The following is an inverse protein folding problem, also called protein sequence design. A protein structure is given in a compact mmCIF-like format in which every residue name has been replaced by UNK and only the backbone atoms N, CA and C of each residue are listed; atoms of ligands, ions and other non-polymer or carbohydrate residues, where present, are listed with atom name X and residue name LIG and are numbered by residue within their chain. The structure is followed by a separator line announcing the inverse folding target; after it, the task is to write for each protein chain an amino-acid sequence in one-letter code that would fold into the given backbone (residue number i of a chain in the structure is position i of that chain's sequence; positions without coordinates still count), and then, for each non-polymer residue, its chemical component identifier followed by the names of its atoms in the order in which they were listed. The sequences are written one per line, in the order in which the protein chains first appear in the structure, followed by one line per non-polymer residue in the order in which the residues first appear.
data_IF_819744265192
#
_entry.id   IF_819744265192
#
_cell.length_a   1.000
_cell.length_b   1.000
_cell.length_c   1.000
_cell.angle_alpha   90.00
_cell.angle_beta   90.00
_cell.angle_gamma   90.00
#
_symmetry.space_group_name_H-M   'P 1'
#
loop_
_entity.id
_entity.type
_entity.pdbx_description
1 polymer ?
#
# COMPACT_ATOMS: atom_id res chain seq x y z
N UNK A 1 4.83 -7.15 -23.63
CA UNK A 1 5.04 -6.87 -21.96
C UNK A 1 6.41 -5.84 -21.42
N UNK A 2 5.50 -4.46 -21.41
CA UNK A 2 6.68 -3.42 -21.25
C UNK A 2 7.51 -3.59 -19.79
N UNK A 3 9.00 -3.56 -19.86
CA UNK A 3 9.63 -3.78 -19.25
C UNK A 3 10.03 -2.22 -18.54
N UNK A 4 9.74 -2.53 -17.32
CA UNK A 4 10.29 -0.86 -16.69
C UNK A 4 10.57 -1.90 -15.21
N UNK A 5 11.26 -0.77 -13.94
CA UNK A 5 11.81 -0.98 -12.71
C UNK A 5 10.64 -1.21 -12.17
N UNK A 6 9.48 -0.61 -12.15
CA UNK A 6 8.67 -1.24 -11.62
C UNK A 6 7.90 -2.81 -11.73
N UNK A 7 7.97 -2.54 -13.20
CA UNK A 7 7.02 -4.40 -13.50
C UNK A 7 7.99 -4.98 -13.44
N UNK A 8 9.66 -4.69 -13.08
CA UNK A 8 10.55 -5.49 -12.52
C UNK A 8 10.51 -6.02 -11.11
N UNK A 9 9.88 -5.07 -10.31
CA UNK A 9 10.31 -5.01 -8.87
C UNK A 9 9.21 -5.61 -8.08
N UNK A 10 8.16 -5.62 -8.84
CA UNK A 10 6.94 -5.99 -8.58
C UNK A 10 6.34 -7.09 -9.39
N UNK A 11 6.72 -7.63 -9.78
CA UNK A 11 6.64 -8.84 -10.85
C UNK A 11 4.89 -8.20 -11.50
N UNK A 12 4.82 -7.52 -11.98
CA UNK A 12 4.01 -6.85 -12.88
C UNK A 12 3.80 -7.19 -14.45
N UNK A 13 2.31 -7.27 -15.12
CA UNK A 13 2.67 -7.05 -16.36
C UNK A 13 2.74 -5.69 -17.51
N UNK A 14 1.83 -5.01 -16.49
CA UNK A 14 2.03 -3.26 -17.38
C UNK A 14 2.17 -2.43 -15.76
N UNK A 15 2.93 -1.30 -16.41
CA UNK A 15 3.96 -0.37 -15.48
C UNK A 15 2.28 0.43 -14.93
N UNK A 16 1.15 -0.29 -14.13
CA UNK A 16 0.26 0.62 -14.02
C UNK A 16 -0.58 0.43 -12.24
N UNK A 17 -0.38 1.17 -11.65
CA UNK A 17 -1.27 1.63 -10.27
C UNK A 17 -1.89 2.65 -10.21
N UNK A 18 -2.95 1.94 -9.33
CA UNK A 18 -4.32 2.73 -8.99
C UNK A 18 -3.94 3.97 -7.95
N UNK A 19 -4.18 5.28 -8.05
CA UNK A 19 -4.27 5.39 -6.62
C UNK A 19 -5.28 4.97 -5.28
N UNK A 20 -4.57 4.90 -4.23
CA UNK A 20 -5.20 4.60 -3.14
C UNK A 20 -6.26 5.78 -2.60
N UNK A 21 -7.43 5.67 -2.97
CA UNK A 21 -8.79 6.88 -2.84
C UNK A 21 -9.57 6.49 -2.14
N UNK A 22 -9.70 6.88 -1.17
CA UNK A 22 -10.84 6.47 0.23
C UNK A 22 -12.03 6.18 0.05
N UNK A 23 -12.88 5.19 -0.12
CA UNK A 23 -14.44 4.91 -0.54
C UNK A 23 -14.70 4.75 -1.75
N UNK A 24 -13.04 4.61 -2.83
CA UNK A 24 -13.28 4.47 -4.39
C UNK A 24 -12.43 3.45 -4.63
N UNK A 25 -11.46 3.58 -4.23
CA UNK A 25 -10.44 2.27 -4.24
C UNK A 25 -10.48 0.60 -3.21
N UNK A 26 -12.02 0.56 -3.71
CA UNK A 26 -11.99 -0.82 -2.70
C UNK A 26 -11.54 -2.02 -3.25
N UNK A 27 -11.68 -3.00 -2.36
CA UNK A 27 -11.34 -4.31 -2.83
C UNK A 27 -11.54 -4.88 -4.31
N UNK A 28 -12.87 -4.32 -4.76
CA UNK A 28 -13.40 -4.61 -6.63
C UNK A 28 -12.47 -4.29 -7.13
N UNK A 29 -12.06 -2.91 -7.17
CA UNK A 29 -11.42 -2.09 -8.03
C UNK A 29 -10.17 -2.61 -8.08
N UNK A 30 -9.15 -2.78 -6.87
CA UNK A 30 -7.88 -3.38 -6.23
C UNK A 30 -7.50 -4.61 -7.16
N UNK A 31 -8.99 -5.37 -7.15
CA UNK A 31 -8.89 -6.38 -7.94
C UNK A 31 -8.92 -6.79 -9.18
N UNK A 32 -9.41 -5.26 -10.02
CA UNK A 32 -9.65 -5.71 -11.67
C UNK A 32 -8.67 -4.74 -12.33
N UNK A 33 -7.93 -3.90 -11.33
CA UNK A 33 -6.17 -3.95 -11.38
C UNK A 33 -5.06 -4.47 -11.75
N UNK A 34 -5.50 -5.54 -10.39
CA UNK A 34 -4.17 -6.58 -10.37
C UNK A 34 -4.24 -7.30 -11.21
N UNK A 35 -6.11 -8.06 -11.84
CA UNK A 35 -6.04 -8.98 -12.59
C UNK A 35 -6.26 -8.61 -14.49
N UNK A 36 -5.85 -7.13 -14.61
CA UNK A 36 -5.33 -6.08 -15.40
C UNK A 36 -3.71 -6.55 -15.45
N UNK A 37 -3.08 -6.75 -14.64
CA UNK A 37 -1.60 -6.89 -14.56
C UNK A 37 -0.91 -6.04 -14.33
N UNK A 38 -1.93 -5.01 -13.36
CA UNK A 38 -1.20 -4.08 -12.78
C UNK A 38 -0.97 -4.10 -11.00
N UNK A 39 -0.58 -3.17 -10.46
CA UNK A 39 -1.13 -3.23 -8.66
C UNK A 39 -1.75 -2.55 -8.46
N UNK A 40 -2.81 -2.90 -8.00
CA UNK A 40 -3.88 -2.52 -7.48
C UNK A 40 -3.36 -1.69 -5.61
N UNK A 41 -4.33 -0.57 -5.60
CA UNK A 41 -3.87 -0.14 -4.17
C UNK A 41 -5.11 0.45 -3.78
N UNK A 42 -5.16 -0.33 -2.36
CA UNK A 42 -6.34 0.18 -1.98
C UNK A 42 -6.29 1.27 -1.01
N UNK A 43 -7.87 2.00 -0.70
CA UNK A 43 -7.79 3.17 -0.04
C UNK A 43 -8.52 2.99 1.45
N UNK A 44 -7.42 2.10 2.46
CA UNK A 44 -7.81 2.16 3.56
C UNK A 44 -8.39 3.30 4.81
N UNK A 45 -8.15 4.79 4.23
CA UNK A 45 -8.60 5.65 4.76
C UNK A 45 -10.05 5.49 5.34
N UNK A 46 -10.35 5.99 7.09
CA UNK A 46 -11.48 5.42 7.48
C UNK A 46 -12.29 3.94 7.40
N UNK A 47 -11.08 2.85 7.11
CA UNK A 47 -11.64 1.12 7.48
C UNK A 47 -11.21 1.24 8.60
N UNK A 48 -11.92 0.48 9.38
CA UNK A 48 -11.78 -0.17 10.28
C UNK A 48 -10.96 -1.61 10.23
N UNK A 49 -10.26 -1.70 11.15
CA UNK A 49 -9.46 -3.18 11.12
C UNK A 49 -10.19 -4.14 10.58
N UNK A 50 -11.23 -4.68 10.87
CA UNK A 50 -12.16 -6.11 11.02
C UNK A 50 -12.37 -5.86 9.30
N UNK A 51 -12.45 -4.25 8.97
CA UNK A 51 -12.82 -4.27 7.58
C UNK A 51 -11.68 -4.40 6.58
N UNK A 52 -10.82 -3.58 7.18
CA UNK A 52 -9.46 -3.39 6.10
C UNK A 52 -9.17 -5.38 5.76
N UNK A 53 -8.96 -6.03 6.74
CA UNK A 53 -8.74 -7.09 7.19
C UNK A 53 -9.65 -8.49 5.57
N UNK A 54 -10.83 -8.08 5.81
CA UNK A 54 -11.77 -8.72 4.77
C UNK A 54 -11.26 -8.25 3.47
N UNK A 55 -11.26 -6.91 3.30
CA UNK A 55 -10.65 -6.27 1.61
C UNK A 55 -9.35 -7.02 1.29
N UNK A 56 -8.44 -7.01 1.88
CA UNK A 56 -7.57 -7.48 2.16
C UNK A 56 -7.30 -8.68 1.86
N UNK A 57 -8.19 -9.71 2.36
CA UNK A 57 -8.63 -11.28 2.25
C UNK A 57 -9.07 -11.30 0.86
N UNK A 58 -10.79 -10.42 0.64
CA UNK A 58 -10.95 -10.51 -0.85
C UNK A 58 -9.93 -10.28 -1.83
N UNK A 59 -9.39 -9.71 -1.74
CA UNK A 59 -7.70 -8.87 -2.88
C UNK A 59 -6.91 -9.83 -3.17
N UNK A 60 -6.30 -10.67 -1.90
CA UNK A 60 -5.97 -11.93 -2.09
C UNK A 60 -6.33 -13.13 -2.54
N UNK A 61 -7.70 -13.52 -2.78
CA UNK A 61 -8.36 -14.73 -3.73
C UNK A 61 -7.94 -14.25 -5.12
N UNK A 62 -7.66 -13.49 -5.69
CA UNK A 62 -7.76 -13.45 -6.82
C UNK A 62 -6.18 -13.66 -7.88
N UNK A 63 -5.33 -14.05 -6.11
CA UNK A 63 -3.55 -14.18 -6.53
C UNK A 63 -3.00 -13.10 -7.22
N UNK A 64 -2.74 -11.77 -6.64
CA UNK A 64 -2.31 -10.52 -7.22
C UNK A 64 -1.07 -10.94 -7.70
N UNK A 65 -0.34 -10.57 -8.30
CA UNK A 65 1.27 -10.63 -8.56
C UNK A 65 1.95 -9.46 -7.20
N UNK A 66 1.08 -8.28 -6.89
CA UNK A 66 1.74 -7.34 -6.36
C UNK A 66 0.25 -6.47 -5.81
N UNK A 67 -0.14 -6.08 -4.87
CA UNK A 67 -0.82 -5.47 -3.98
C UNK A 67 -0.24 -4.44 -3.08
N UNK A 68 -1.11 -3.39 -2.74
CA UNK A 68 -0.53 -2.49 -1.97
C UNK A 68 -2.17 -2.35 -0.83
N UNK A 69 -1.78 -0.85 0.15
CA UNK A 69 -2.61 -0.01 0.97
C UNK A 69 -2.20 0.60 1.52
N UNK A 70 -2.86 2.43 0.78
CA UNK A 70 -2.68 3.46 1.19
C UNK A 70 -3.42 3.62 2.73
N UNK A 71 -2.53 4.12 3.59
CA UNK A 71 -2.73 4.54 5.11
C UNK A 71 -2.53 5.54 5.16
N UNK A 72 -3.47 6.63 5.68
CA UNK A 72 -3.35 7.81 6.29
C UNK A 72 -3.61 8.12 7.72
N UNK A 73 -2.45 8.05 8.24
CA UNK A 73 -1.88 8.47 9.85
C UNK A 73 -2.90 8.82 10.68
N UNK A 74 -3.44 10.08 10.33
CA UNK A 74 -4.37 10.81 10.99
C UNK A 74 -6.08 9.60 11.52
N UNK A 75 -6.28 8.86 10.75
CA UNK A 75 -7.63 8.09 10.61
C UNK A 75 -6.99 6.50 10.87
N UNK A 76 -5.27 6.73 11.22
CA UNK A 76 -5.34 4.82 11.34
C UNK A 76 -4.79 4.69 12.57
N UNK A 77 -4.47 3.18 13.62
CA UNK A 77 -3.64 3.51 14.24
C UNK A 77 -3.09 2.11 14.32
N UNK A 78 -2.51 1.57 15.48
CA UNK A 78 -1.26 1.08 15.00
C UNK A 78 -1.85 -0.68 14.68
N UNK A 79 -3.27 -0.57 15.08
CA UNK A 79 -4.28 -1.81 14.41
C UNK A 79 -4.16 -2.32 13.16
N UNK A 80 -4.48 -1.26 12.43
CA UNK A 80 -4.22 -1.11 10.71
C UNK A 80 -3.09 -1.70 10.42
N UNK A 81 -1.98 -1.72 11.08
CA UNK A 81 -0.08 -2.10 10.71
C UNK A 81 -0.57 -3.63 10.88
N UNK A 82 -1.15 -3.50 12.09
CA UNK A 82 -1.36 -5.02 12.76
C UNK A 82 -1.89 -6.28 11.58
N UNK A 83 -2.95 -5.34 11.15
CA UNK A 83 -3.44 -6.27 9.67
C UNK A 83 -2.75 -6.45 8.77
N UNK A 84 -1.93 -5.60 8.39
CA UNK A 84 -0.94 -5.52 7.44
C UNK A 84 0.14 -6.76 7.13
N UNK A 85 0.68 -6.72 8.54
CA UNK A 85 1.19 -7.35 8.94
C UNK A 85 1.11 -9.12 9.03
N UNK A 86 -0.15 -9.02 9.98
CA UNK A 86 -0.39 -10.54 9.44
C UNK A 86 -1.02 -10.54 8.49
N UNK A 87 -1.37 -10.26 7.11
CA UNK A 87 -2.06 -10.32 5.95
C UNK A 87 -0.87 -10.36 5.04
N UNK A 88 0.51 -9.97 5.37
CA UNK A 88 1.83 -10.03 4.70
C UNK A 88 1.80 -8.90 3.31
N UNK A 89 1.14 -8.02 3.70
CA UNK A 89 0.62 -6.79 2.81
C UNK A 89 1.94 -6.53 1.49
N UNK A 90 2.29 -6.52 0.58
CA UNK A 90 3.60 -6.74 -0.03
C UNK A 90 4.26 -4.71 0.34
N UNK A 91 3.07 -4.11 -0.49
CA UNK A 91 3.40 -2.71 -0.13
C UNK A 91 2.01 -1.62 0.98
N UNK A 92 3.15 -1.05 1.15
CA UNK A 92 2.07 -0.11 2.63
C UNK A 92 2.43 1.29 2.13
N UNK A 93 1.87 2.12 1.48
CA UNK A 93 1.39 3.81 1.41
C UNK A 93 1.62 4.47 2.26
N UNK A 94 1.85 5.67 2.42
CA UNK A 94 1.84 6.57 4.10
C UNK A 94 1.46 8.07 3.47
N UNK A 95 0.20 8.45 3.51
CA UNK A 95 -0.02 9.68 2.74
C UNK A 95 -0.07 10.95 4.02
N UNK A 96 0.25 12.15 3.70
CA UNK A 96 0.57 13.82 4.57
C UNK A 96 0.64 13.38 5.62
N UNK A 97 0.65 12.69 6.43
CA UNK A 97 1.19 12.36 8.36
C UNK A 97 2.53 12.27 7.91
N UNK A 98 3.04 12.48 9.61
CA UNK A 98 4.68 11.58 10.39
C UNK A 98 3.83 10.38 10.60
N UNK A 99 4.68 9.43 9.99
CA UNK A 99 4.41 8.32 10.35
C UNK A 99 5.51 7.64 11.64
N UNK A 100 4.56 7.33 12.89
CA UNK A 100 5.61 6.68 13.97
C UNK A 100 6.62 5.48 13.41
N UNK A 101 7.70 5.56 14.08
CA UNK A 101 9.12 4.89 13.58
C UNK A 101 8.65 3.36 14.26
N UNK A 102 7.84 2.81 14.96
CA UNK A 102 7.14 1.55 15.34
C UNK A 102 6.22 1.32 14.50
N UNK A 103 5.62 1.96 13.28
CA UNK A 103 5.12 1.14 12.52
C UNK A 103 5.95 1.15 11.35
N UNK A 104 6.77 1.74 11.04
CA UNK A 104 8.04 1.17 9.85
C UNK A 104 8.84 0.03 10.22
N UNK A 105 9.37 0.28 11.32
CA UNK A 105 9.87 -1.26 12.10
C UNK A 105 8.88 -2.64 11.98
N UNK A 106 7.69 -2.28 12.32
CA UNK A 106 6.84 -3.49 12.09
C UNK A 106 6.49 -3.75 10.59
N UNK A 107 6.59 -3.05 9.56
CA UNK A 107 6.56 -3.76 8.16
C UNK A 107 7.39 -4.20 7.98
N UNK A 108 8.61 -3.51 8.10
CA UNK A 108 10.04 -3.89 7.66
C UNK A 108 10.45 -5.55 8.05
N UNK A 109 9.59 -5.65 9.24
CA UNK A 109 10.14 -7.04 10.24
C UNK A 109 9.34 -8.15 9.14
N UNK A 110 8.18 -7.50 8.85
CA UNK A 110 7.14 -8.11 8.45
C UNK A 110 7.57 -8.91 6.84
N UNK A 111 8.66 -8.16 6.23
CA UNK A 111 9.26 -8.04 5.08
C UNK A 111 8.19 -7.04 3.61
N UNK A 112 7.19 -6.17 4.13
CA UNK A 112 6.85 -5.19 3.75
C UNK A 112 7.64 -4.07 3.07
N UNK A 113 6.85 -3.89 1.62
CA UNK A 113 8.13 -2.67 1.28
C UNK A 113 6.69 -1.09 1.85
N UNK A 114 7.58 0.09 2.30
CA UNK A 114 6.56 0.73 2.67
C UNK A 114 7.33 2.06 2.05
N UNK A 115 6.24 2.88 1.00
CA UNK A 115 6.49 4.65 0.76
C UNK A 115 5.94 5.22 1.95
N UNK A 116 6.67 6.07 2.34
CA UNK A 116 6.37 7.57 2.89
C UNK A 116 6.51 8.69 1.73
N UNK A 117 4.96 9.40 1.53
CA UNK A 117 5.32 10.47 1.01
C UNK A 117 4.84 11.62 1.81
N UNK A 118 5.50 12.21 2.54
CA UNK A 118 6.23 13.89 3.65
C UNK A 118 5.80 14.91 2.60
N UNK A 119 4.89 15.61 3.41
CA UNK A 119 3.92 16.56 3.02
C UNK A 119 5.38 17.82 3.32
N UNK A 120 6.27 17.99 2.70
CA UNK A 120 7.80 18.95 3.74
C UNK A 120 6.20 20.66 3.56
N UNK A 121 6.74 20.88 4.87
CA UNK A 121 6.27 22.34 5.15
C UNK A 121 8.06 22.86 4.78
N UNK A 122 7.86 23.48 3.49
CA UNK A 122 8.98 24.56 3.59
C UNK A 122 10.21 24.18 3.38
N UNK A 123 10.97 23.69 2.59
CA UNK A 123 12.01 23.96 1.95
C UNK A 123 12.15 22.02 0.90
N UNK A 124 12.47 22.81 -0.83
CA UNK A 124 13.16 21.82 -1.54
C UNK A 124 14.33 21.05 -1.18
N UNK A 125 13.77 19.93 -0.84
CA UNK A 125 14.54 18.51 -1.28
C UNK A 125 13.31 17.44 -1.07
N UNK A 126 13.54 16.87 -2.33
CA UNK A 126 12.75 15.30 -2.94
C UNK A 126 13.90 14.69 -2.51
N UNK A 127 13.95 13.98 -1.13
CA UNK A 127 14.28 12.52 -0.59
C UNK A 127 13.54 11.25 -0.95
N UNK A 128 13.53 10.75 -2.14
CA UNK A 128 12.73 9.40 -2.13
C UNK A 128 13.97 8.78 -1.46
N UNK A 129 13.32 8.56 -0.14
CA UNK A 129 14.31 7.33 0.49
C UNK A 129 13.49 5.70 0.67
N UNK A 130 13.84 5.28 -1.27
CA UNK A 130 14.22 3.66 -1.06
C UNK A 130 15.07 3.34 -0.24
N UNK A 131 14.80 2.75 0.80
CA UNK A 131 15.81 2.06 1.99
C UNK A 131 15.58 0.60 1.70
N UNK A 132 15.90 -0.30 1.10
CA UNK A 132 15.99 -1.83 0.90
C UNK A 132 16.29 -2.18 2.54
#
# INVERSE_FOLDING_TARGET
MLKTRITEQYGLNVPFINAGMAFIATAPLVRAVCEAGGMGMLGAAAMPPDVLQEAIRGIKAVNPACFGVDIIGRFSGIEHIDVCVTEKVPVVVFFWDDVPDEWLSRLRAAGSHHLVSSRQRGRSESRCRTRG
#
